data_IF_409908735549
#
_entry.id   IF_409908735549
#
_cell.length_a   1.000
_cell.length_b   1.000
_cell.length_c   1.000
_cell.angle_alpha   90.00
_cell.angle_beta   90.00
_cell.angle_gamma   90.00
#
_symmetry.space_group_name_H-M   'P 1'
#
loop_
_entity.id
_entity.type
_entity.pdbx_description
1 polymer ?
#
# COMPACT_ATOMS: atom_id res chain seq x y z
N UNK A 1 -0.10 8.19 14.97
CA UNK A 1 0.23 6.68 14.55
C UNK A 1 1.36 5.79 15.52
N UNK A 2 2.28 6.20 15.72
CA UNK A 2 2.60 5.25 16.24
C UNK A 2 4.00 4.44 15.68
N UNK A 3 4.24 4.61 14.72
CA UNK A 3 5.15 3.97 13.92
C UNK A 3 6.56 4.67 13.85
N UNK A 4 7.82 4.12 12.82
CA UNK A 4 8.37 4.33 12.98
C UNK A 4 9.28 6.21 12.60
N UNK A 5 9.95 6.79 13.59
CA UNK A 5 10.93 8.16 12.84
C UNK A 5 11.26 7.65 11.39
N UNK A 6 10.42 8.33 10.40
CA UNK A 6 11.22 8.29 9.16
C UNK A 6 11.74 9.72 8.56
N UNK A 7 13.58 9.53 8.91
CA UNK A 7 14.05 10.72 8.06
C UNK A 7 13.50 11.29 7.09
N UNK A 8 13.27 12.44 7.06
CA UNK A 8 12.41 13.62 6.26
C UNK A 8 13.54 14.09 5.43
N UNK A 9 13.04 14.23 3.88
CA UNK A 9 14.39 15.34 3.06
C UNK A 9 13.78 16.85 2.23
N UNK A 10 14.01 17.99 2.11
CA UNK A 10 13.14 18.68 1.94
C UNK A 10 13.20 19.21 -0.09
N UNK A 11 13.13 19.98 -0.22
CA UNK A 11 13.83 19.94 -1.64
C UNK A 11 13.18 19.37 -2.86
N UNK A 12 11.72 18.58 -2.88
CA UNK A 12 11.11 18.42 -4.35
C UNK A 12 10.52 19.70 -4.59
N UNK A 13 10.68 19.95 -6.11
CA UNK A 13 10.11 21.16 -7.33
C UNK A 13 8.80 20.35 -7.59
N UNK A 14 8.07 21.46 -7.65
CA UNK A 14 6.30 21.29 -7.97
C UNK A 14 6.68 20.90 -9.76
N UNK A 15 6.08 20.35 -10.63
CA UNK A 15 6.21 20.27 -11.69
C UNK A 15 4.84 20.54 -12.17
N UNK A 16 4.78 20.55 -13.48
CA UNK A 16 3.33 21.54 -14.50
C UNK A 16 3.05 20.17 -15.20
N UNK A 17 1.69 20.09 -15.87
CA UNK A 17 1.00 18.77 -16.37
C UNK A 17 2.04 17.99 -17.09
N UNK A 18 2.88 18.57 -18.04
CA UNK A 18 3.89 17.60 -18.91
C UNK A 18 4.27 16.65 -18.21
N UNK A 19 4.69 16.97 -17.05
CA UNK A 19 5.57 16.12 -16.22
C UNK A 19 4.34 14.81 -15.26
N UNK A 20 3.26 14.91 -15.70
CA UNK A 20 2.31 13.53 -15.15
C UNK A 20 2.28 12.34 -15.83
N UNK A 21 2.55 11.37 -15.63
CA UNK A 21 2.66 9.89 -15.77
C UNK A 21 1.69 9.81 -16.36
N UNK A 22 1.62 8.41 -17.68
CA UNK A 22 0.30 8.13 -18.14
C UNK A 22 -0.61 7.03 -17.24
N UNK A 23 -1.28 6.52 -17.22
CA UNK A 23 -2.35 6.11 -16.26
C UNK A 23 -2.02 4.45 -16.24
N UNK A 24 -2.39 3.93 -15.59
CA UNK A 24 -1.91 2.07 -15.32
C UNK A 24 -0.82 1.99 -14.94
N UNK A 25 0.19 3.04 -14.26
CA UNK A 25 1.69 2.53 -13.75
C UNK A 25 1.15 2.74 -11.99
N UNK A 26 -0.18 2.62 -11.78
CA UNK A 26 -0.56 2.37 -9.72
C UNK A 26 -0.98 0.86 -10.14
N UNK A 27 -0.71 -0.37 -8.76
CA UNK A 27 -0.73 -1.26 -8.69
C UNK A 27 -2.72 -1.37 -8.41
N UNK A 28 -2.91 -2.88 -8.99
CA UNK A 28 -4.36 -2.92 -9.05
C UNK A 28 -5.36 -4.11 -7.89
N UNK A 29 -5.98 -3.95 -7.12
CA UNK A 29 -6.35 -4.65 -5.70
C UNK A 29 -6.72 -5.72 -6.56
N UNK A 30 -7.57 -5.93 -7.53
CA UNK A 30 -7.87 -6.81 -7.99
C UNK A 30 -6.87 -8.10 -8.47
N UNK A 31 -5.89 -7.99 -8.42
CA UNK A 31 -4.54 -8.73 -9.39
C UNK A 31 -3.38 -9.00 -8.18
N UNK A 32 -3.38 -10.40 -8.61
CA UNK A 32 -1.74 -11.42 -7.83
C UNK A 32 -0.16 -10.71 -7.59
N UNK A 33 0.70 -11.81 -7.28
CA UNK A 33 1.33 -11.32 -6.72
C UNK A 33 2.71 -11.42 -7.72
N UNK A 34 2.49 -11.67 -9.06
CA UNK A 34 3.02 -11.35 -10.23
C UNK A 34 2.85 -10.23 -10.68
N UNK A 35 1.55 -9.12 -10.45
CA UNK A 35 1.12 -7.88 -11.05
C UNK A 35 2.17 -6.87 -10.39
N UNK A 36 2.13 -7.32 -8.54
CA UNK A 36 2.39 -6.30 -7.81
C UNK A 36 4.11 -6.45 -7.75
N UNK A 37 4.65 -7.93 -7.97
CA UNK A 37 6.32 -7.59 -8.53
C UNK A 37 6.72 -6.95 -9.67
N UNK A 38 5.83 -6.90 -10.69
CA UNK A 38 5.90 -6.10 -11.76
C UNK A 38 5.65 -4.18 -11.79
N UNK A 39 5.22 -4.12 -10.82
CA UNK A 39 4.93 -3.20 -10.76
C UNK A 39 6.08 -2.22 -9.92
N UNK A 40 6.23 -2.74 -8.72
CA UNK A 40 7.20 -2.45 -7.69
C UNK A 40 8.35 -2.67 -7.94
N UNK A 41 8.92 -3.75 -9.21
CA UNK A 41 10.10 -4.21 -9.77
C UNK A 41 10.55 -2.99 -10.79
N UNK A 42 9.76 -2.62 -11.37
CA UNK A 42 9.67 -1.21 -12.22
C UNK A 42 10.23 0.05 -11.67
N UNK A 43 10.00 0.17 -9.93
CA UNK A 43 9.79 1.63 -9.62
C UNK A 43 11.51 1.02 -8.39
N UNK A 44 12.34 -0.68 -8.88
CA UNK A 44 13.72 -0.40 -7.80
C UNK A 44 13.60 -1.46 -6.81
N UNK A 45 12.17 -1.65 -6.20
CA UNK A 45 12.16 -2.37 -5.02
C UNK A 45 12.37 -4.12 -5.51
N UNK A 46 12.52 -4.63 -4.49
CA UNK A 46 12.69 -6.66 -3.75
C UNK A 46 11.54 -6.52 -2.86
N UNK A 47 11.18 -7.98 -3.05
CA UNK A 47 10.20 -8.63 -2.22
C UNK A 47 10.35 -8.00 -1.25
N UNK A 48 11.04 -7.94 -0.07
CA UNK A 48 11.37 -7.70 0.79
C UNK A 48 10.83 -6.15 1.08
N UNK A 49 10.89 -5.42 0.45
CA UNK A 49 10.28 -4.03 0.82
C UNK A 49 8.89 -4.01 0.12
N UNK A 50 8.93 -4.62 -0.85
CA UNK A 50 7.11 -4.81 -1.37
C UNK A 50 6.47 -4.84 -0.47
N UNK A 51 6.91 -6.05 0.22
CA UNK A 51 6.06 -6.40 1.60
C UNK A 51 5.97 -5.77 2.75
N UNK A 52 7.16 -4.90 3.14
CA UNK A 52 7.32 -4.34 4.11
C UNK A 52 6.58 -3.04 3.84
N UNK A 53 6.06 -2.37 2.64
CA UNK A 53 4.99 -1.27 2.34
C UNK A 53 3.74 -1.70 2.23
N UNK A 54 3.63 -3.21 1.74
CA UNK A 54 2.18 -3.67 2.03
C UNK A 54 1.71 -3.39 3.30
N UNK A 55 2.39 -3.53 4.44
CA UNK A 55 2.26 -3.02 5.61
C UNK A 55 1.38 -2.21 6.04
N UNK A 56 1.56 -1.06 5.36
CA UNK A 56 0.92 0.28 5.39
C UNK A 56 -0.82 0.12 5.48
N UNK A 57 -1.08 -0.63 4.90
CA UNK A 57 -2.72 -1.28 4.68
C UNK A 57 -2.83 -1.80 6.21
N UNK A 58 -2.45 -1.49 6.89
CA UNK A 58 -2.49 -1.47 8.69
C UNK A 58 -2.97 -0.33 9.16
N UNK A 59 -2.89 0.98 8.24
CA UNK A 59 -3.71 1.88 8.68
C UNK A 59 -4.98 2.12 7.20
N UNK A 60 -5.80 2.60 7.98
CA UNK A 60 -6.99 2.86 6.65
C UNK A 60 -8.31 2.09 6.83
N UNK A 61 -8.65 2.07 5.75
CA UNK A 61 -10.24 1.32 4.59
C UNK A 61 -9.99 1.71 3.32
N UNK A 62 -10.72 0.35 2.94
CA UNK A 62 -11.39 0.76 1.42
C UNK A 62 -12.80 1.32 1.88
N UNK A 63 -12.87 1.93 0.53
CA UNK A 63 -14.21 2.93 0.55
C UNK A 63 -15.03 2.05 -0.94
N UNK A 64 -16.29 1.52 -1.21
CA UNK A 64 -16.45 1.30 -2.01
C UNK A 64 -16.95 2.05 -3.68
N UNK A 65 -17.28 3.36 -3.14
CA UNK A 65 -16.97 4.66 -3.85
C UNK A 65 -16.02 4.88 -4.77
N UNK A 66 -14.51 4.61 -3.94
CA UNK A 66 -13.64 5.16 -4.90
C UNK A 66 -12.54 3.92 -4.99
N UNK A 67 -13.21 2.74 -5.23
CA UNK A 67 -12.03 1.48 -5.29
C UNK A 67 -12.92 0.34 -5.39
N UNK A 68 -14.25 -0.02 -5.15
CA UNK A 68 -15.24 -1.01 -5.16
C UNK A 68 -14.98 -2.07 -4.32
N UNK A 69 -14.05 -1.89 -3.39
CA UNK A 69 -13.51 -2.35 -1.93
C UNK A 69 -13.74 -1.93 -0.71
N UNK A 70 -14.41 -2.43 0.58
CA UNK A 70 -15.02 -1.81 1.45
C UNK A 70 -14.60 -2.51 2.63
N UNK A 71 -14.03 -1.70 3.56
CA UNK A 71 -13.79 -2.44 5.07
C UNK A 71 -12.47 -1.63 5.45
N UNK A 72 -11.82 -2.06 6.66
CA UNK A 72 -10.04 -1.55 7.20
C UNK A 72 -9.66 -3.07 7.19
N UNK A 73 -8.59 -3.15 7.14
CA UNK A 73 -7.50 -4.65 7.03
C UNK A 73 -7.58 -4.92 8.67
N UNK A 74 -7.85 -4.20 9.46
CA UNK A 74 -7.62 -4.29 10.88
C UNK A 74 -8.32 -3.51 11.85
N UNK A 75 -8.68 -4.04 12.98
CA UNK A 75 -9.08 -3.51 14.00
C UNK A 75 -8.51 -2.23 14.49
N UNK A 76 -7.86 -1.48 14.40
CA UNK A 76 -7.28 -0.09 14.87
C UNK A 76 -6.47 -0.05 13.64
N UNK A 77 -7.29 0.90 12.79
CA UNK A 77 -6.79 1.71 11.65
C UNK A 77 -6.30 2.83 11.58
N UNK A 78 -6.12 3.56 12.59
CA UNK A 78 -5.49 4.51 12.81
C UNK A 78 -4.33 4.46 13.87
N UNK A 79 -3.85 3.27 13.72
CA UNK A 79 -2.29 2.73 14.32
C UNK A 79 -1.94 1.94 13.48
N UNK A 80 -0.39 2.74 13.45
CA UNK A 80 0.70 2.25 12.66
C UNK A 80 1.27 0.42 13.12
N UNK A 81 1.57 -0.48 12.73
CA UNK A 81 1.73 -1.61 13.57
C UNK A 81 1.72 -2.92 12.31
N UNK A 82 2.24 -3.93 13.45
CA UNK A 82 2.16 -4.99 12.16
C UNK A 82 1.05 -5.76 12.10
N UNK A 83 0.24 -5.69 12.83
CA UNK A 83 -1.46 -6.54 12.53
C UNK A 83 -2.24 -6.95 11.13
N UNK A 84 -1.67 -5.83 10.38
CA UNK A 84 -1.99 -6.32 8.80
C UNK A 84 -1.67 -8.03 8.74
N UNK A 85 -0.28 -8.06 8.95
CA UNK A 85 0.19 -9.36 8.97
C UNK A 85 -0.23 -10.39 9.31
N UNK A 86 -0.67 -10.13 10.99
CA UNK A 86 -0.87 -11.10 11.80
C UNK A 86 -2.49 -11.47 11.50
N UNK A 87 -3.17 -10.16 10.90
CA UNK A 87 -4.53 -10.81 10.82
C UNK A 87 -4.50 -11.66 9.29
N UNK A 88 -3.32 -11.05 8.20
CA UNK A 88 -3.62 -12.18 7.60
C UNK A 88 -2.54 -13.79 7.59
N UNK A 89 -2.29 -13.76 8.64
CA UNK A 89 -1.64 -15.43 8.62
C UNK A 89 -2.63 -15.90 9.49
N UNK A 90 -3.46 -15.31 11.05
CA UNK A 90 -3.74 -15.40 11.65
C UNK A 90 -5.66 -15.60 11.53
N UNK A 91 -6.24 -15.19 10.80
CA UNK A 91 -7.87 -15.02 10.56
C UNK A 91 -7.83 -16.23 9.30
N UNK A 92 -9.19 -16.52 9.14
CA UNK A 92 -9.56 -17.16 7.94
C UNK A 92 -10.70 -16.27 7.34
N UNK A 93 -9.77 -16.66 6.26
CA UNK A 93 -10.57 -15.53 4.64
C UNK A 93 -11.25 -16.14 3.81
N UNK A 94 -12.15 -16.04 4.16
CA UNK A 94 -13.72 -16.67 2.98
C UNK A 94 -13.97 -15.51 1.57
N UNK A 95 -13.84 -16.10 0.52
CA UNK A 95 -13.86 -15.98 -0.29
C UNK A 95 -14.96 -15.98 -1.47
#
# INVERSE_FOLDING_TARGET
MGGPEIPWRPGRTDRDVSCCTPDGRLPDGSKEQNHLRKIFGRMGFNDQEIVALSGAHALGRCYSDRSGFEGPWTFSPITLSNDYYKFLFDEKWDW
#
